data_IF_192784189042
#
_entry.id   IF_192784189042
#
_cell.length_a   1.000
_cell.length_b   1.000
_cell.length_c   1.000
_cell.angle_alpha   90.00
_cell.angle_beta   90.00
_cell.angle_gamma   90.00
#
_symmetry.space_group_name_H-M   'P 1'
#
loop_
_entity.id
_entity.type
_entity.pdbx_description
1 polymer ?
#
# COMPACT_ATOMS: atom_id res chain seq x y z
N UNK A 1 12.06 4.00 -40.50
CA UNK A 1 11.05 3.59 -39.77
C UNK A 1 10.93 4.19 -38.60
N UNK A 2 9.65 4.51 -38.02
CA UNK A 2 9.12 5.11 -36.88
C UNK A 2 8.94 4.06 -35.78
N UNK A 3 9.40 4.16 -34.73
CA UNK A 3 8.73 3.39 -33.64
C UNK A 3 8.15 3.75 -32.85
N UNK A 4 6.81 3.88 -32.52
CA UNK A 4 6.02 4.44 -31.32
C UNK A 4 6.12 3.93 -30.04
N UNK A 5 7.31 3.74 -29.83
CA UNK A 5 7.85 3.48 -28.30
C UNK A 5 7.31 4.39 -27.31
N UNK A 6 7.68 5.86 -27.93
CA UNK A 6 7.02 7.17 -26.89
C UNK A 6 5.74 7.12 -26.64
N UNK A 7 5.09 6.01 -27.35
CA UNK A 7 3.02 5.99 -26.88
C UNK A 7 3.34 5.41 -25.71
N UNK A 8 3.84 4.46 -25.80
CA UNK A 8 4.21 3.58 -24.77
C UNK A 8 4.38 3.57 -23.26
N UNK A 9 3.68 4.00 -21.87
CA UNK A 9 4.18 4.25 -20.81
C UNK A 9 4.52 3.10 -19.95
N UNK A 10 6.06 3.05 -19.11
CA UNK A 10 6.02 2.56 -18.00
C UNK A 10 5.15 2.19 -17.20
N UNK A 11 4.96 0.70 -16.95
CA UNK A 11 3.52 0.45 -16.30
C UNK A 11 4.53 0.45 -14.51
N UNK A 12 3.83 1.20 -13.50
CA UNK A 12 3.96 1.25 -12.13
C UNK A 12 3.09 1.39 -11.76
N UNK A 13 3.45 0.11 -10.35
CA UNK A 13 2.34 0.01 -9.23
C UNK A 13 2.60 1.27 -8.52
N UNK A 14 1.60 1.71 -7.85
CA UNK A 14 1.19 2.83 -6.85
C UNK A 14 0.28 2.39 -6.00
N UNK A 15 0.54 3.09 -4.44
CA UNK A 15 -0.55 3.03 -3.77
C UNK A 15 -1.60 3.93 -3.81
N UNK A 16 -3.15 3.39 -4.10
CA UNK A 16 -4.22 4.40 -4.37
C UNK A 16 -4.48 5.44 -4.11
N UNK A 17 -4.15 6.04 -2.42
CA UNK A 17 -4.49 7.07 -1.99
C UNK A 17 -3.50 8.25 -2.37
N UNK A 18 -2.47 8.05 -2.97
CA UNK A 18 -1.65 8.46 -3.62
C UNK A 18 -2.02 9.28 -4.98
N UNK A 19 -3.13 8.80 -5.74
CA UNK A 19 -3.36 9.15 -6.83
C UNK A 19 -4.60 10.25 -6.22
N UNK A 20 -5.11 10.23 -4.93
CA UNK A 20 -6.46 11.23 -4.84
C UNK A 20 -7.61 9.95 -4.23
N UNK A 21 -7.55 8.81 -4.93
CA UNK A 21 -8.45 8.01 -4.64
C UNK A 21 -9.03 7.93 -2.98
N UNK A 22 -9.86 8.06 -2.47
CA UNK A 22 -10.61 8.16 -0.90
C UNK A 22 -10.58 7.09 -0.31
N UNK A 23 -9.31 5.97 0.14
CA UNK A 23 -9.24 4.65 0.42
C UNK A 23 -8.60 4.04 1.62
N UNK A 24 -8.64 5.66 2.55
CA UNK A 24 -7.61 5.95 3.55
C UNK A 24 -8.80 4.85 4.62
N UNK A 25 -8.68 4.83 5.66
CA UNK A 25 -9.22 4.35 6.72
C UNK A 25 -10.71 5.10 7.18
N UNK A 26 -10.19 5.87 6.91
CA UNK A 26 -10.85 7.47 7.26
C UNK A 26 -11.71 8.37 5.77
N UNK A 27 -11.78 7.58 5.36
CA UNK A 27 -12.03 8.10 3.66
C UNK A 27 -11.49 9.00 3.45
N UNK A 28 -10.10 9.43 3.44
CA UNK A 28 -9.45 10.25 3.04
C UNK A 28 -8.59 9.55 1.40
N UNK A 29 -7.86 10.43 1.20
CA UNK A 29 -6.46 10.32 0.64
C UNK A 29 -4.90 10.85 1.21
N UNK A 30 -4.01 10.58 0.02
CA UNK A 30 -2.94 11.29 0.54
C UNK A 30 -2.35 11.86 -0.63
N UNK A 31 -3.27 12.64 -1.94
CA UNK A 31 -3.20 12.87 -3.13
C UNK A 31 -1.75 13.18 -3.12
N UNK A 32 -0.58 12.85 -4.58
CA UNK A 32 0.38 13.67 -4.69
C UNK A 32 0.22 14.09 -6.14
N UNK A 33 0.37 15.48 -6.01
CA UNK A 33 0.72 16.30 -7.48
C UNK A 33 1.80 15.88 -7.91
N UNK A 34 2.94 15.26 -7.72
CA UNK A 34 4.15 14.82 -8.15
C UNK A 34 3.54 13.92 -8.85
N UNK A 35 2.96 13.01 -9.05
CA UNK A 35 2.19 11.55 -9.14
C UNK A 35 1.44 12.00 -10.12
N UNK A 36 0.58 12.77 -9.83
CA UNK A 36 -0.84 12.44 -11.12
C UNK A 36 -0.43 13.86 -12.02
N UNK A 37 0.11 14.76 -11.91
CA UNK A 37 0.74 15.82 -12.47
C UNK A 37 1.73 15.61 -13.67
N UNK A 38 3.01 15.51 -12.89
CA UNK A 38 4.31 14.99 -13.32
C UNK A 38 4.26 13.49 -13.66
N UNK A 39 4.59 12.82 -12.94
CA UNK A 39 5.05 11.37 -13.49
C UNK A 39 4.27 10.33 -14.29
N UNK A 40 2.69 11.03 -14.25
CA UNK A 40 1.99 10.41 -15.14
C UNK A 40 2.12 10.29 -16.73
N UNK A 41 2.77 11.75 -16.57
CA UNK A 41 3.22 11.64 -17.97
C UNK A 41 4.08 10.73 -18.68
N UNK A 42 4.77 10.11 -17.85
CA UNK A 42 5.63 8.87 -18.19
C UNK A 42 5.14 7.77 -18.21
N UNK A 43 4.83 7.56 -16.96
CA UNK A 43 3.98 5.75 -16.11
C UNK A 43 2.59 5.57 -16.26
N UNK A 44 2.20 4.63 -16.82
CA UNK A 44 0.66 4.15 -16.68
C UNK A 44 0.83 3.58 -15.27
N UNK A 45 0.22 4.33 -14.22
CA UNK A 45 -0.03 3.55 -12.66
C UNK A 45 -1.22 2.49 -12.82
N UNK A 46 -0.68 1.65 -12.26
CA UNK A 46 -1.70 0.07 -11.60
C UNK A 46 -1.49 1.00 -10.08
N UNK A 47 -3.05 1.03 -9.89
CA UNK A 47 -3.14 1.30 -8.34
C UNK A 47 -3.80 0.38 -7.54
N UNK A 48 -2.96 0.62 -6.32
CA UNK A 48 -3.70 -0.50 -5.24
C UNK A 48 -3.88 -0.06 -4.15
N UNK A 49 -4.71 -0.30 -3.22
CA UNK A 49 -5.10 -0.65 -1.80
C UNK A 49 -4.83 -1.76 -1.26
N UNK A 50 -4.33 -2.38 -0.88
CA UNK A 50 -4.53 -4.08 -0.18
C UNK A 50 -5.73 -4.15 0.84
N UNK A 51 -5.86 -3.14 2.00
CA UNK A 51 -6.78 -3.29 3.17
C UNK A 51 -7.94 -3.32 2.61
N UNK A 52 -8.52 -2.19 1.57
CA UNK A 52 -9.50 -2.35 0.72
C UNK A 52 -9.80 -3.57 -0.29
N UNK A 53 -9.16 -4.07 -0.75
CA UNK A 53 -8.78 -5.34 -1.72
C UNK A 53 -9.27 -6.46 -0.55
N UNK A 54 -9.02 -6.55 0.50
CA UNK A 54 -8.81 -7.71 1.65
C UNK A 54 -10.66 -7.33 2.50
N UNK A 55 -10.89 -6.79 1.70
CA UNK A 55 -12.39 -6.52 2.39
C UNK A 55 -12.95 -5.61 3.90
N UNK A 56 -11.35 -4.80 4.12
CA UNK A 56 -12.00 -4.39 5.58
C UNK A 56 -12.90 -2.85 5.01
N UNK A 57 -12.91 -2.31 3.79
CA UNK A 57 -13.87 -1.45 3.65
C UNK A 57 -13.50 0.18 4.18
N UNK A 58 -14.55 0.78 3.71
CA UNK A 58 -14.15 2.54 3.64
C UNK A 58 -15.36 3.12 4.38
N UNK A 59 -15.75 3.92 5.46
CA UNK A 59 -14.32 4.10 6.36
C UNK A 59 -13.85 2.46 7.29
N UNK A 60 -12.91 2.63 7.77
CA UNK A 60 -12.52 1.80 8.81
C UNK A 60 -11.33 1.80 9.99
N UNK A 61 -11.82 0.89 10.82
CA UNK A 61 -10.52 1.30 12.06
C UNK A 61 -9.58 1.09 11.46
N UNK A 62 -8.12 2.08 12.35
CA UNK A 62 -6.91 2.16 11.40
C UNK A 62 -6.38 0.13 12.37
N UNK A 63 -5.34 -0.10 11.53
CA UNK A 63 -4.49 -1.29 11.58
C UNK A 63 -3.26 -0.95 11.89
N UNK A 64 -2.28 -1.49 12.37
CA UNK A 64 -1.29 -1.05 12.88
C UNK A 64 -0.19 -2.63 13.07
N UNK A 65 1.11 -2.37 13.03
CA UNK A 65 2.01 -3.78 12.85
C UNK A 65 2.60 -4.05 14.22
N UNK A 66 2.45 -5.42 14.94
CA UNK A 66 2.54 -5.75 16.26
C UNK A 66 4.00 -6.85 16.44
N UNK A 67 4.39 -7.08 17.15
CA UNK A 67 5.39 -7.98 17.45
C UNK A 67 6.98 -7.76 17.04
N UNK A 68 7.10 -9.30 16.75
CA UNK A 68 8.30 -9.28 16.06
C UNK A 68 8.80 -8.39 14.69
N UNK A 69 9.49 -7.32 14.81
CA UNK A 69 10.26 -6.25 13.87
C UNK A 69 10.54 -7.72 12.18
N UNK A 70 10.70 -8.32 12.64
CA UNK A 70 11.40 -9.07 11.74
C UNK A 70 10.25 -9.93 10.85
N UNK A 71 8.95 -10.38 11.59
CA UNK A 71 7.80 -11.07 11.02
C UNK A 71 6.40 -10.50 11.81
N UNK A 72 6.23 -9.35 11.30
CA UNK A 72 5.48 -8.79 12.16
C UNK A 72 3.67 -9.08 12.02
N UNK A 73 3.03 -8.92 13.35
CA UNK A 73 1.73 -9.53 12.55
C UNK A 73 0.96 -7.94 12.50
N UNK A 74 -0.35 -7.88 11.86
CA UNK A 74 -1.08 -6.73 11.26
C UNK A 74 -2.32 -6.93 11.89
N UNK A 75 -2.78 -6.14 12.89
CA UNK A 75 -3.56 -6.23 14.02
C UNK A 75 -4.51 -4.96 13.68
N UNK A 76 -5.69 -4.45 14.36
CA UNK A 76 -6.71 -3.50 14.93
C UNK A 76 -5.95 -2.76 15.78
N UNK A 77 -5.97 -1.39 15.90
CA UNK A 77 -5.38 -0.40 16.78
C UNK A 77 -6.42 -0.90 18.01
N UNK A 78 -7.48 -0.16 18.05
CA UNK A 78 -8.67 -0.46 19.12
C UNK A 78 -9.16 -2.29 18.78
N UNK A 79 -9.23 -3.06 18.50
CA UNK A 79 -9.38 -4.23 17.96
C UNK A 79 -8.86 -5.43 17.58
N UNK A 80 -8.47 -6.05 18.73
CA UNK A 80 -6.79 -6.93 18.43
C UNK A 80 -7.13 -7.97 17.56
N UNK A 81 -8.61 -8.32 17.77
CA UNK A 81 -9.26 -9.56 17.85
C UNK A 81 -9.31 -9.57 16.08
N UNK A 82 -9.30 -8.26 15.37
CA UNK A 82 -8.93 -8.17 13.98
C UNK A 82 -7.43 -8.07 13.42
N UNK A 83 -7.47 -9.56 12.96
CA UNK A 83 -6.05 -9.76 12.15
C UNK A 83 -6.16 -10.32 11.21
N UNK A 84 -5.13 -8.76 10.07
CA UNK A 84 -5.21 -9.00 9.16
C UNK A 84 -3.79 -9.72 8.61
N UNK A 85 -2.90 -10.46 8.97
CA UNK A 85 -1.86 -11.10 8.62
C UNK A 85 -2.12 -11.92 6.98
N UNK A 86 -2.90 -12.33 7.54
CA UNK A 86 -2.80 -13.56 6.28
C UNK A 86 -3.42 -13.11 5.34
N UNK A 87 -4.77 -12.70 5.54
CA UNK A 87 -5.14 -12.11 4.30
C UNK A 87 -4.32 -10.72 3.51
N UNK A 88 -3.52 -10.22 4.19
CA UNK A 88 -2.64 -9.22 3.38
C UNK A 88 -1.56 -10.32 2.49
N UNK A 89 -1.23 -11.11 3.18
CA UNK A 89 0.12 -12.18 2.92
C UNK A 89 -0.65 -12.75 1.49
N UNK A 90 -1.70 -13.72 1.79
CA UNK A 90 -2.17 -14.02 0.61
C UNK A 90 -2.68 -12.90 -0.60
N UNK A 91 -3.29 -11.39 -0.07
CA UNK A 91 -3.24 -10.75 -1.29
C UNK A 91 -2.09 -10.33 -2.00
N UNK A 92 -1.07 -10.45 -1.44
CA UNK A 92 0.49 -9.80 -1.91
C UNK A 92 0.68 -11.05 -2.65
N UNK A 93 0.95 -12.06 -1.95
CA UNK A 93 1.19 -13.45 -3.25
C UNK A 93 0.33 -13.26 -4.45
N UNK A 94 -0.90 -13.30 -4.67
CA UNK A 94 -1.65 -13.00 -5.54
C UNK A 94 -1.12 -11.89 -6.30
N UNK A 95 -1.20 -10.60 -6.11
CA UNK A 95 -1.15 -9.62 -6.84
C UNK A 95 0.33 -10.09 -7.05
N UNK A 96 1.26 -10.16 -6.78
CA UNK A 96 2.91 -10.25 -7.50
C UNK A 96 2.81 -11.39 -8.24
N UNK A 97 2.09 -12.18 -8.76
CA UNK A 97 2.13 -13.25 -9.65
C UNK A 97 1.32 -12.22 -11.04
N UNK A 98 0.11 -11.02 -10.86
CA UNK A 98 -0.32 -10.70 -12.05
C UNK A 98 0.27 -9.16 -11.98
N UNK A 99 1.01 -8.91 -11.43
CA UNK A 99 1.63 -7.29 -11.66
C UNK A 99 3.14 -7.84 -11.94
N UNK A 100 3.66 -9.16 -12.78
CA UNK A 100 4.86 -8.90 -13.08
C UNK A 100 5.21 -8.51 -14.55
N UNK A 101 4.81 -7.77 -15.11
CA UNK A 101 4.83 -6.70 -15.82
C UNK A 101 5.26 -5.25 -15.38
N UNK A 102 5.53 -4.86 -13.81
CA UNK A 102 5.42 -3.78 -13.72
C UNK A 102 6.73 -3.48 -13.48
N UNK A 103 7.94 -1.91 -13.92
CA UNK A 103 9.05 -1.79 -14.04
C UNK A 103 8.93 -1.17 -12.46
N UNK A 104 8.27 -1.05 -11.84
CA UNK A 104 8.78 -0.21 -10.48
C UNK A 104 7.04 -0.08 -9.45
N UNK A 105 7.37 0.37 -8.11
CA UNK A 105 6.44 0.79 -7.27
C UNK A 105 6.27 1.64 -6.46
N UNK A 106 5.41 2.83 -6.29
CA UNK A 106 5.65 3.54 -5.50
C UNK A 106 4.60 3.37 -4.31
N UNK A 107 5.60 3.68 -2.98
CA UNK A 107 4.31 3.49 -1.84
C UNK A 107 4.01 4.48 -0.94
N UNK A 108 3.14 4.54 -0.44
CA UNK A 108 2.96 5.43 0.29
C UNK A 108 3.36 5.17 1.76
N UNK A 109 4.49 6.39 2.20
CA UNK A 109 4.97 6.23 3.62
C UNK A 109 4.39 5.78 4.56
N UNK A 110 5.10 4.63 5.57
CA UNK A 110 3.87 4.84 6.70
C UNK A 110 2.95 3.91 6.85
N UNK A 111 2.82 3.80 6.42
CA UNK A 111 1.51 2.85 5.55
C UNK A 111 1.79 0.93 6.36
N UNK A 112 0.65 0.73 6.89
CA UNK A 112 1.41 -0.66 7.74
C UNK A 112 0.89 -2.02 6.79
N UNK A 113 0.46 -1.72 5.39
CA UNK A 113 0.00 -2.32 4.37
C UNK A 113 0.62 -2.32 3.06
N UNK A 114 0.93 -1.00 2.98
CA UNK A 114 1.64 -0.53 1.91
C UNK A 114 3.19 -0.30 1.94
N UNK A 115 3.33 0.50 3.23
CA UNK A 115 4.84 0.92 3.59
C UNK A 115 5.96 0.19 3.41
N UNK A 116 7.04 0.81 2.88
CA UNK A 116 7.89 0.05 2.30
C UNK A 116 9.18 0.24 3.30
N UNK A 117 9.33 1.01 4.21
CA UNK A 117 10.48 1.52 4.85
C UNK A 117 10.13 1.74 6.17
N UNK A 118 10.22 1.84 7.67
CA UNK A 118 10.48 2.78 8.81
C UNK A 118 8.53 2.46 8.85
N UNK A 119 8.07 1.26 8.68
CA UNK A 119 7.09 0.83 9.02
C UNK A 119 6.74 1.20 10.38
N UNK A 120 6.16 1.60 11.57
CA UNK A 120 6.34 1.58 13.07
C UNK A 120 5.97 -0.27 13.81
N UNK A 121 6.16 -0.45 14.00
CA UNK A 121 6.30 -1.87 14.84
C UNK A 121 6.34 -1.71 16.29
N UNK A 122 4.83 -1.98 16.88
CA UNK A 122 4.81 -1.88 18.36
C UNK A 122 4.87 -3.43 19.30
N UNK A 123 5.38 -2.92 20.45
CA UNK A 123 5.14 -3.97 21.26
C UNK A 123 3.84 -4.10 22.09
N UNK A 124 3.83 -5.20 22.94
CA UNK A 124 2.70 -5.49 23.44
C UNK A 124 2.06 -4.56 23.85
N UNK A 125 2.54 -3.49 24.93
CA UNK A 125 2.13 -2.40 25.38
C UNK A 125 2.00 -1.30 24.79
N UNK A 126 2.05 -1.25 23.35
CA UNK A 126 1.33 -0.01 22.45
C UNK A 126 2.65 0.73 22.26
N UNK A 127 3.48 0.60 22.58
CA UNK A 127 4.82 1.69 22.26
C UNK A 127 5.70 1.20 20.76
N UNK A 128 6.24 2.00 19.81
CA UNK A 128 7.29 1.95 18.99
C UNK A 128 8.35 0.83 19.42
N UNK A 129 8.82 -0.02 18.83
CA UNK A 129 9.67 -0.89 18.46
C UNK A 129 10.75 0.11 17.26
N UNK A 130 12.16 -0.34 18.28
CA UNK A 130 13.17 -0.04 16.98
C UNK A 130 13.14 -1.14 16.08
N UNK A 131 13.64 -0.48 14.95
CA UNK A 131 13.42 -1.28 13.48
C UNK A 131 14.95 -2.24 13.55
#
# INVERSE_FOLDING_TARGET
MLVKQHDEKIRVGISSCLLGEEVRYNGGHKHSALCTQELSRYFEFVSECPEVSIGLGIPRKPIRLVGNPSDPDVVGVDDRSLNATQPLKEFAREKVKQLHDLCGYIFIKGSPSCGLFRVKVYNDNGFPQEE
#
